data_IF_362869490936
#
_entry.id   IF_362869490936
#
_cell.length_a   1.000
_cell.length_b   1.000
_cell.length_c   1.000
_cell.angle_alpha   90.00
_cell.angle_beta   90.00
_cell.angle_gamma   90.00
#
_symmetry.space_group_name_H-M   'P 1'
#
loop_
_entity.id
_entity.type
_entity.pdbx_description
1 polymer ?
2 water ?
#
# COMPACT_ATOMS: atom_id res chain seq x y z
N UNK A 33 -6.54 -9.15 15.56
CA UNK A 33 -7.06 -8.71 14.26
C UNK A 33 -7.52 -9.91 13.44
N UNK A 34 -8.57 -9.68 12.66
CA UNK A 34 -9.21 -10.68 11.82
C UNK A 34 -8.81 -10.60 10.35
N UNK A 35 -9.76 -10.95 9.48
CA UNK A 35 -9.60 -10.94 8.03
C UNK A 35 -10.86 -10.30 7.45
N UNK A 36 -10.79 -9.08 6.96
CA UNK A 36 -12.06 -8.46 6.50
C UNK A 36 -12.37 -9.02 5.12
N UNK A 37 -13.65 -9.24 4.78
CA UNK A 37 -13.96 -9.79 3.47
C UNK A 37 -13.91 -8.79 2.34
N UNK A 38 -14.48 -7.60 2.48
CA UNK A 38 -14.49 -6.66 1.37
C UNK A 38 -13.10 -6.08 1.13
N UNK A 39 -12.86 -5.59 -0.10
CA UNK A 39 -11.54 -5.11 -0.48
C UNK A 39 -11.71 -3.67 -0.87
N UNK A 40 -10.64 -2.88 -0.81
CA UNK A 40 -10.75 -1.48 -1.12
C UNK A 40 -11.17 -1.25 -2.56
N UNK A 41 -11.94 -0.20 -2.74
CA UNK A 41 -12.41 0.18 -4.05
C UNK A 41 -11.22 0.36 -4.98
N UNK A 42 -11.28 -0.34 -6.09
CA UNK A 42 -10.26 -0.27 -7.15
C UNK A 42 -9.18 -1.33 -6.92
N UNK A 43 -9.25 -2.07 -5.82
CA UNK A 43 -8.28 -3.09 -5.53
C UNK A 43 -7.74 -3.71 -6.82
N UNK A 44 -6.42 -3.83 -6.96
CA UNK A 44 -5.90 -4.44 -8.19
C UNK A 44 -5.29 -5.76 -7.81
N UNK A 45 -4.38 -5.80 -6.83
CA UNK A 45 -3.69 -6.99 -6.40
C UNK A 45 -2.91 -6.72 -5.12
N UNK A 46 -2.38 -7.78 -4.56
CA UNK A 46 -1.68 -7.80 -3.31
C UNK A 46 -0.18 -7.97 -3.51
N UNK A 47 0.60 -7.20 -2.78
CA UNK A 47 2.02 -7.30 -2.83
C UNK A 47 2.53 -7.53 -1.41
N UNK A 48 3.74 -8.06 -1.29
CA UNK A 48 4.42 -8.23 -0.04
C UNK A 48 5.77 -7.49 -0.11
N UNK A 49 6.12 -6.73 0.91
CA UNK A 49 7.40 -6.05 0.92
C UNK A 49 8.50 -7.10 1.12
N UNK A 50 9.55 -7.01 0.33
CA UNK A 50 10.72 -7.86 0.37
C UNK A 50 11.85 -7.11 1.04
N UNK A 51 11.69 -5.82 1.25
CA UNK A 51 12.70 -4.97 1.90
C UNK A 51 12.01 -3.84 2.62
N UNK A 52 12.51 -3.39 3.76
CA UNK A 52 11.99 -2.24 4.45
C UNK A 52 12.03 -0.97 3.61
N UNK A 53 11.09 -0.07 3.85
CA UNK A 53 11.05 1.19 3.16
C UNK A 53 10.63 2.25 4.18
N UNK A 54 11.49 3.23 4.41
CA UNK A 54 11.19 4.33 5.31
C UNK A 54 10.64 5.53 4.55
N UNK A 55 9.41 5.93 4.88
CA UNK A 55 8.75 7.05 4.27
C UNK A 55 9.63 8.29 4.38
N UNK A 56 9.76 9.11 3.36
CA UNK A 56 10.53 10.33 3.39
C UNK A 56 9.62 11.57 3.30
N UNK A 57 8.33 11.36 3.36
CA UNK A 57 7.26 12.29 3.07
C UNK A 57 5.95 11.70 3.62
N UNK A 58 4.94 12.54 3.77
CA UNK A 58 3.71 12.12 4.41
C UNK A 58 2.83 11.27 3.51
N UNK A 59 2.97 11.42 2.21
CA UNK A 59 2.26 10.67 1.21
C UNK A 59 2.87 9.31 0.88
N UNK A 60 3.90 8.86 1.57
CA UNK A 60 4.55 7.60 1.27
C UNK A 60 4.17 6.62 2.38
N UNK A 61 4.12 5.36 1.99
CA UNK A 61 3.89 4.30 2.94
C UNK A 61 5.16 3.76 3.52
N UNK A 62 5.16 3.53 4.82
CA UNK A 62 6.30 2.97 5.52
C UNK A 62 6.10 1.48 5.55
N UNK A 63 7.07 0.68 5.14
CA UNK A 63 6.93 -0.75 5.07
C UNK A 63 7.98 -1.45 5.92
N UNK A 64 7.74 -2.69 6.26
CA UNK A 64 8.68 -3.65 6.76
C UNK A 64 8.61 -4.92 5.93
N UNK A 65 9.77 -5.56 5.81
CA UNK A 65 9.84 -6.77 5.00
C UNK A 65 8.76 -7.67 5.58
N UNK A 66 7.92 -8.25 4.72
CA UNK A 66 6.86 -9.11 5.23
C UNK A 66 5.51 -8.44 5.16
N UNK A 67 5.41 -7.13 5.16
CA UNK A 67 4.11 -6.45 5.16
C UNK A 67 3.37 -6.79 3.86
N UNK A 68 2.08 -7.03 3.96
CA UNK A 68 1.25 -7.28 2.78
C UNK A 68 0.61 -5.94 2.48
N UNK A 69 0.58 -5.52 1.23
CA UNK A 69 0.00 -4.26 0.82
C UNK A 69 -1.09 -4.48 -0.20
N UNK A 70 -2.19 -3.75 -0.23
CA UNK A 70 -3.30 -3.92 -1.10
C UNK A 70 -3.14 -2.78 -2.08
N UNK A 71 -2.92 -3.11 -3.35
CA UNK A 71 -2.63 -2.06 -4.32
C UNK A 71 -3.90 -1.49 -4.89
N UNK A 72 -4.02 -0.18 -4.99
CA UNK A 72 -5.16 0.55 -5.44
C UNK A 72 -4.69 1.66 -6.39
N UNK A 73 -5.62 2.29 -7.11
CA UNK A 73 -5.29 3.26 -8.13
C UNK A 73 -4.81 4.58 -7.57
N UNK A 74 -4.12 5.35 -8.39
CA UNK A 74 -3.73 6.69 -7.98
C UNK A 74 -4.98 7.56 -8.10
N UNK A 75 -5.28 8.44 -7.13
CA UNK A 75 -6.50 9.24 -7.35
C UNK A 75 -6.22 10.53 -8.09
N UNK A 76 -4.95 10.83 -8.32
CA UNK A 76 -4.51 11.88 -9.23
C UNK A 76 -3.22 11.44 -9.91
N UNK A 77 -3.28 11.32 -11.24
CA UNK A 77 -2.20 10.89 -12.09
C UNK A 77 -1.01 11.81 -12.23
N UNK A 78 -1.16 13.07 -11.81
CA UNK A 78 -0.07 14.03 -11.88
C UNK A 78 0.87 13.83 -10.70
N UNK A 79 0.42 13.06 -9.71
CA UNK A 79 1.25 12.64 -8.59
C UNK A 79 1.89 11.28 -8.83
N UNK A 80 1.56 10.65 -9.96
CA UNK A 80 2.07 9.32 -10.28
C UNK A 80 3.46 9.42 -10.88
N UNK A 81 4.42 8.75 -10.27
CA UNK A 81 5.81 8.68 -10.67
C UNK A 81 6.14 7.27 -11.16
N UNK A 82 6.85 7.10 -12.26
CA UNK A 82 7.18 5.76 -12.74
C UNK A 82 7.95 4.93 -11.75
N UNK A 83 7.55 3.67 -11.55
CA UNK A 83 8.23 2.80 -10.57
C UNK A 83 7.57 2.84 -9.20
N UNK A 84 6.47 3.57 -9.04
CA UNK A 84 5.82 3.75 -7.74
C UNK A 84 4.40 3.19 -7.79
N UNK A 85 3.96 2.57 -6.70
CA UNK A 85 2.57 2.17 -6.57
C UNK A 85 1.88 2.89 -5.40
N UNK A 86 0.56 2.85 -5.42
CA UNK A 86 -0.31 3.37 -4.40
C UNK A 86 -0.94 2.17 -3.68
N UNK A 87 -0.89 2.13 -2.34
CA UNK A 87 -1.49 1.03 -1.64
C UNK A 87 -1.99 1.37 -0.22
N UNK A 88 -2.51 0.33 0.45
CA UNK A 88 -2.95 0.51 1.83
C UNK A 88 -2.51 -0.75 2.53
N UNK A 89 -1.83 -0.69 3.67
CA UNK A 89 -1.36 -1.96 4.24
C UNK A 89 -2.56 -2.84 4.58
N UNK A 90 -2.44 -4.15 4.41
CA UNK A 90 -3.51 -5.07 4.73
C UNK A 90 -3.93 -4.94 6.21
N UNK A 91 -2.96 -4.74 7.06
CA UNK A 91 -3.13 -4.55 8.48
C UNK A 91 -4.04 -3.38 8.76
N UNK A 92 -3.73 -2.20 8.21
CA UNK A 92 -4.57 -1.03 8.39
C UNK A 92 -6.00 -1.27 7.91
N UNK A 93 -6.10 -1.87 6.70
CA UNK A 93 -7.38 -2.15 6.11
C UNK A 93 -8.23 -3.06 7.00
N UNK A 94 -7.77 -4.12 7.55
CA UNK A 94 -8.43 -5.06 8.41
C UNK A 94 -8.89 -4.45 9.74
N UNK A 95 -8.30 -3.33 10.15
CA UNK A 95 -8.69 -2.64 11.36
C UNK A 95 -9.62 -1.49 11.03
N UNK A 96 -10.15 -1.46 9.81
CA UNK A 96 -11.06 -0.40 9.40
C UNK A 96 -10.60 1.03 9.70
N UNK A 97 -9.30 1.32 9.57
CA UNK A 97 -8.83 2.71 9.58
C UNK A 97 -9.31 3.38 8.29
N UNK A 98 -9.45 4.69 8.24
CA UNK A 98 -9.96 5.34 7.04
C UNK A 98 -8.92 5.32 5.92
N UNK A 99 -9.37 5.00 4.72
CA UNK A 99 -8.55 4.76 3.56
C UNK A 99 -7.75 5.97 3.12
N UNK A 100 -8.37 7.14 3.06
CA UNK A 100 -7.68 8.37 2.72
C UNK A 100 -6.55 8.64 3.70
N UNK A 101 -6.68 8.30 4.98
CA UNK A 101 -5.59 8.58 5.88
C UNK A 101 -4.49 7.55 5.95
N UNK A 102 -4.68 6.35 5.41
CA UNK A 102 -3.71 5.29 5.61
C UNK A 102 -2.96 4.90 4.33
N UNK A 103 -3.49 5.28 3.19
CA UNK A 103 -2.88 4.86 1.93
C UNK A 103 -1.63 5.70 1.63
N UNK A 104 -0.78 5.16 0.75
CA UNK A 104 0.46 5.95 0.48
C UNK A 104 1.18 5.28 -0.70
N UNK A 105 2.22 5.96 -1.20
CA UNK A 105 2.97 5.45 -2.34
C UNK A 105 4.23 4.78 -1.86
N UNK A 106 4.72 3.81 -2.62
CA UNK A 106 5.89 3.03 -2.30
C UNK A 106 6.53 2.53 -3.61
N UNK A 107 7.80 2.20 -3.58
CA UNK A 107 8.52 1.79 -4.76
C UNK A 107 8.16 0.38 -5.11
N UNK A 108 7.66 0.15 -6.30
CA UNK A 108 7.25 -1.20 -6.73
C UNK A 108 8.34 -2.22 -6.56
N UNK A 109 9.62 -1.87 -6.81
CA UNK A 109 10.57 -3.01 -6.75
C UNK A 109 11.02 -3.33 -5.35
N UNK A 110 10.44 -2.73 -4.29
CA UNK A 110 10.71 -3.19 -2.94
C UNK A 110 9.75 -4.33 -2.58
N UNK A 111 8.82 -4.70 -3.47
CA UNK A 111 7.79 -5.70 -3.22
C UNK A 111 7.71 -6.75 -4.33
N UNK A 112 6.93 -7.76 -4.14
CA UNK A 112 6.63 -8.77 -5.15
C UNK A 112 5.14 -9.11 -4.99
N UNK A 113 4.46 -9.43 -6.08
CA UNK A 113 3.06 -9.83 -6.07
C UNK A 113 2.80 -11.06 -5.24
N UNK A 114 1.75 -11.12 -4.47
CA UNK A 114 1.42 -12.35 -3.74
C UNK A 114 -0.01 -12.80 -4.03
N UNK A 115 -0.43 -13.85 -3.35
CA UNK A 115 -1.65 -14.54 -3.14
C UNK A 115 -2.24 -15.20 -4.38
#
# INVERSE_FOLDING_TARGET
MGSSHHHHHHSSGLVPRGSHMATVNGAVEGSTTTGRLDLPPGFMFKVQAQHDYTATDTDELQLKAGDVVLVIPFQNPEEQDEGWLMGVKESDWNQHKELEKCRGVFPENFTERVQ
#
